data_IF_334921229324
#
_entry.id   IF_334921229324
#
_cell.length_a   1.000
_cell.length_b   1.000
_cell.length_c   1.000
_cell.angle_alpha   90.00
_cell.angle_beta   90.00
_cell.angle_gamma   90.00
#
_symmetry.space_group_name_H-M   'P 1'
#
loop_
_entity.id
_entity.type
_entity.pdbx_description
1 polymer ?
#
# COMPACT_ATOMS: atom_id res chain seq x y z
N UNK A 1 -30.28 102.94 8.87
CA UNK A 1 -31.11 102.48 7.09
C UNK A 1 -30.11 100.80 7.09
N UNK A 2 -31.16 100.29 7.03
CA UNK A 2 -30.88 98.91 6.30
C UNK A 2 -29.70 98.04 7.42
N UNK A 3 -29.48 97.01 8.45
CA UNK A 3 -28.84 95.75 8.07
C UNK A 3 -28.97 95.03 7.15
N UNK A 4 -28.26 94.37 6.72
CA UNK A 4 -28.43 93.02 6.23
C UNK A 4 -27.78 91.64 6.15
N UNK A 5 -28.41 90.97 6.85
CA UNK A 5 -28.24 89.85 7.78
C UNK A 5 -27.89 88.28 6.89
N UNK A 6 -26.87 87.70 7.03
CA UNK A 6 -26.71 86.36 6.00
C UNK A 6 -27.44 85.40 6.81
N UNK A 7 -28.68 84.72 5.97
CA UNK A 7 -29.16 83.30 5.94
C UNK A 7 -28.12 82.30 5.53
N UNK A 8 -27.96 81.60 7.09
CA UNK A 8 -27.11 80.22 6.66
C UNK A 8 -28.87 79.65 6.02
N UNK A 9 -28.30 78.79 4.88
CA UNK A 9 -29.06 77.52 4.91
C UNK A 9 -29.04 76.57 5.16
N UNK A 10 -29.02 75.91 6.24
CA UNK A 10 -29.34 74.75 6.75
C UNK A 10 -30.03 73.74 5.81
N UNK A 11 -29.39 72.57 5.65
CA UNK A 11 -29.95 72.04 4.50
C UNK A 11 -30.79 71.08 5.20
N UNK A 12 -32.30 71.30 5.22
CA UNK A 12 -32.74 69.83 5.72
C UNK A 12 -32.97 68.51 5.62
N UNK A 13 -32.23 67.67 5.71
CA UNK A 13 -32.08 65.89 5.05
C UNK A 13 -33.34 65.33 5.37
N UNK A 14 -33.67 65.46 4.28
CA UNK A 14 -35.23 64.44 3.88
C UNK A 14 -35.62 63.26 4.36
N UNK A 15 -36.34 62.97 4.95
CA UNK A 15 -36.25 61.72 5.92
C UNK A 15 -36.22 60.27 4.81
N UNK A 16 -36.59 60.44 3.49
CA UNK A 16 -36.43 58.97 2.70
C UNK A 16 -35.34 58.56 2.03
N UNK A 17 -33.96 59.74 2.40
CA UNK A 17 -32.73 59.30 2.22
C UNK A 17 -32.45 57.87 3.05
N UNK A 18 -32.79 58.13 4.27
CA UNK A 18 -32.51 57.16 6.15
C UNK A 18 -33.12 55.88 5.45
N UNK A 19 -34.37 55.81 4.44
CA UNK A 19 -35.12 54.66 4.39
C UNK A 19 -34.74 54.03 3.26
N UNK A 20 -34.11 54.63 2.30
CA UNK A 20 -33.52 53.97 1.29
C UNK A 20 -31.73 53.47 1.21
N UNK A 21 -31.18 54.51 2.70
CA UNK A 21 -30.29 53.83 3.02
C UNK A 21 -29.78 51.88 4.08
N UNK A 22 -31.28 52.34 5.06
CA UNK A 22 -31.58 50.78 5.27
C UNK A 22 -31.29 50.21 4.30
N UNK A 23 -32.77 50.35 3.39
CA UNK A 23 -32.81 49.38 2.04
C UNK A 23 -31.96 48.25 1.94
N UNK A 24 -30.82 49.44 1.34
CA UNK A 24 -29.48 49.27 0.20
C UNK A 24 -28.59 48.28 1.10
N UNK A 25 -28.67 48.51 2.89
CA UNK A 25 -27.88 47.95 4.13
C UNK A 25 -28.12 46.94 4.18
N UNK A 26 -30.02 46.46 4.17
CA UNK A 26 -30.15 44.63 4.35
C UNK A 26 -30.04 43.90 2.75
N UNK A 27 -29.95 45.01 1.72
CA UNK A 27 -29.53 44.09 0.63
C UNK A 27 -27.71 43.40 0.67
N UNK A 28 -27.08 44.53 0.91
CA UNK A 28 -25.55 44.52 1.17
C UNK A 28 -25.43 43.32 2.26
N UNK A 29 -25.94 43.29 3.50
CA UNK A 29 -25.96 41.95 4.46
C UNK A 29 -26.53 40.66 4.04
N UNK A 30 -27.22 40.59 3.22
CA UNK A 30 -28.02 39.60 2.08
C UNK A 30 -27.46 39.02 1.53
N UNK A 31 -26.85 39.87 0.37
CA UNK A 31 -25.66 39.33 -0.35
C UNK A 31 -24.67 38.74 0.22
N UNK A 32 -23.68 39.75 0.92
CA UNK A 32 -22.79 39.15 1.69
C UNK A 32 -22.71 38.12 2.54
N UNK A 33 -23.64 38.00 3.30
CA UNK A 33 -23.88 36.18 3.78
C UNK A 33 -24.61 35.40 2.98
N UNK A 34 -25.06 35.74 2.06
CA UNK A 34 -25.24 34.47 0.92
C UNK A 34 -23.92 33.94 0.10
N UNK A 35 -22.90 34.80 0.11
CA UNK A 35 -21.90 34.59 -0.87
C UNK A 35 -21.37 34.11 0.34
N UNK A 36 -20.85 34.21 1.17
CA UNK A 36 -20.44 33.79 2.58
C UNK A 36 -20.63 32.46 2.80
N UNK A 37 -21.71 32.01 3.02
CA UNK A 37 -22.71 31.19 3.18
C UNK A 37 -22.40 29.76 1.95
N UNK A 38 -22.47 30.20 0.52
CA UNK A 38 -22.09 29.59 -0.73
C UNK A 38 -20.54 29.10 -0.64
N UNK A 39 -19.66 30.21 -0.43
CA UNK A 39 -17.84 29.90 -0.75
C UNK A 39 -17.84 28.66 0.63
N UNK A 40 -18.49 29.05 1.82
CA UNK A 40 -17.97 28.16 2.83
C UNK A 40 -18.96 25.96 2.79
N UNK A 41 -20.23 26.59 1.52
CA UNK A 41 -20.61 25.15 0.97
C UNK A 41 -19.52 24.28 0.17
N UNK A 42 -19.05 25.74 -0.86
CA UNK A 42 -18.40 24.93 -1.85
C UNK A 42 -17.05 24.30 -1.53
N UNK A 43 -16.67 25.10 -0.67
CA UNK A 43 -15.49 24.45 0.15
C UNK A 43 -15.66 23.12 0.93
N UNK A 44 -16.35 22.93 1.55
CA UNK A 44 -16.88 21.81 2.49
C UNK A 44 -17.48 20.66 1.57
N UNK A 45 -17.91 20.54 0.36
CA UNK A 45 -17.86 20.04 -1.04
C UNK A 45 -16.99 19.78 -1.51
N UNK A 46 -16.13 20.43 -1.51
CA UNK A 46 -14.69 19.83 -2.09
C UNK A 46 -13.76 19.59 -1.45
N UNK A 47 -13.98 19.50 -0.20
CA UNK A 47 -13.23 18.83 1.01
C UNK A 47 -14.03 17.12 1.00
N UNK A 48 -15.18 17.08 0.83
CA UNK A 48 -15.96 15.46 1.16
C UNK A 48 -15.75 14.71 -0.72
N UNK A 49 -15.62 15.51 -1.58
CA UNK A 49 -15.30 14.74 -2.72
C UNK A 49 -13.73 14.87 -2.78
N UNK A 50 -12.67 15.52 -2.12
CA UNK A 50 -11.10 15.26 -1.62
C UNK A 50 -10.92 13.93 -1.26
N UNK A 51 -11.70 13.81 0.06
CA UNK A 51 -11.72 12.86 0.80
C UNK A 51 -12.72 11.11 0.42
N UNK A 52 -13.75 11.43 -0.74
CA UNK A 52 -14.31 10.59 -1.43
C UNK A 52 -13.08 9.44 -2.20
N UNK A 53 -12.32 10.53 -2.93
CA UNK A 53 -11.38 10.00 -3.90
C UNK A 53 -10.14 9.25 -3.06
N UNK A 54 -9.53 9.88 -2.13
CA UNK A 54 -8.65 9.16 -0.88
C UNK A 54 -9.28 7.89 -0.77
N UNK A 55 -10.30 7.95 0.34
CA UNK A 55 -11.24 6.26 0.24
C UNK A 55 -10.70 5.21 -0.98
N UNK A 56 -11.31 6.07 -1.79
CA UNK A 56 -11.56 5.08 -2.95
C UNK A 56 -10.43 4.55 -3.56
N UNK A 57 -9.33 5.14 -3.33
CA UNK A 57 -8.11 4.53 -3.67
C UNK A 57 -7.33 3.99 -3.00
N UNK A 58 -7.56 4.29 -1.65
CA UNK A 58 -7.71 3.30 -0.68
C UNK A 58 -7.56 2.00 -0.59
N UNK A 59 -9.04 1.74 -0.83
CA UNK A 59 -10.13 0.47 -0.86
C UNK A 59 -9.73 -0.11 -1.96
N UNK A 60 -8.97 0.58 -3.37
CA UNK A 60 -8.92 -0.12 -4.26
C UNK A 60 -7.38 -0.28 -3.89
N UNK A 61 -6.50 -0.47 -3.60
CA UNK A 61 -5.21 -0.57 -2.82
C UNK A 61 -5.22 -1.73 -2.12
N UNK A 62 -6.68 -1.78 -1.03
CA UNK A 62 -6.72 -3.40 -0.48
C UNK A 62 -7.29 -4.21 -0.99
N UNK A 63 -7.96 -3.95 -1.99
CA UNK A 63 -8.40 -4.79 -2.86
C UNK A 63 -7.87 -5.59 -3.49
N UNK A 64 -6.72 -4.45 -4.25
CA UNK A 64 -5.80 -5.61 -5.43
C UNK A 64 -4.64 -6.18 -4.42
N UNK A 65 -4.24 -5.62 -3.00
CA UNK A 65 -3.33 -6.91 -2.51
C UNK A 65 -3.92 -7.93 -1.57
N UNK A 66 -5.33 -7.65 -1.27
CA UNK A 66 -6.25 -8.64 -1.20
C UNK A 66 -6.19 -9.90 -2.41
N UNK A 67 -6.52 -9.12 -3.38
CA UNK A 67 -6.46 -10.45 -4.83
C UNK A 67 -5.58 -10.99 -4.91
N UNK A 68 -4.04 -10.07 -5.12
CA UNK A 68 -3.07 -10.80 -5.41
C UNK A 68 -2.65 -11.66 -3.63
N UNK A 69 -3.32 -11.96 -3.03
CA UNK A 69 -3.13 -12.80 -1.96
C UNK A 69 -3.58 -14.11 -2.08
N UNK A 70 -5.01 -13.69 -2.36
CA UNK A 70 -5.74 -15.01 -2.78
C UNK A 70 -5.19 -15.44 -4.06
N UNK A 71 -4.51 -14.70 -4.79
CA UNK A 71 -4.25 -15.02 -6.45
C UNK A 71 -3.07 -16.59 -5.55
N UNK A 72 -2.18 -16.16 -5.12
CA UNK A 72 -0.78 -17.18 -4.70
C UNK A 72 -1.34 -18.03 -3.90
N UNK A 73 -2.48 -18.49 -3.28
CA UNK A 73 -2.95 -19.47 -2.84
C UNK A 73 -3.87 -20.16 -3.99
N UNK A 74 -4.60 -19.50 -4.52
CA UNK A 74 -5.01 -19.75 -6.03
C UNK A 74 -4.41 -21.30 -6.17
N UNK A 75 -3.52 -20.28 -7.12
CA UNK A 75 -2.45 -20.88 -8.09
C UNK A 75 -1.73 -22.07 -7.46
N UNK A 76 -1.35 -21.61 -6.08
CA UNK A 76 -0.82 -23.06 -5.37
C UNK A 76 -1.43 -24.07 -5.14
N UNK A 77 -3.10 -24.38 -4.65
CA UNK A 77 -3.83 -25.16 -4.51
C UNK A 77 -3.74 -25.59 -5.84
N UNK A 78 -4.04 -24.75 -7.25
CA UNK A 78 -4.33 -25.62 -8.53
C UNK A 78 -2.87 -26.34 -8.90
N UNK A 79 -1.63 -25.98 -8.86
CA UNK A 79 -0.44 -26.74 -8.63
C UNK A 79 -0.30 -27.86 -8.39
N UNK A 80 -1.29 -27.90 -6.89
CA UNK A 80 -1.30 -29.20 -6.09
C UNK A 80 -2.82 -30.42 -6.60
N UNK A 81 -3.11 -30.11 -7.64
CA UNK A 81 -4.05 -31.14 -8.29
C UNK A 81 -3.50 -31.80 -9.36
N UNK A 82 -2.10 -31.02 -9.89
CA UNK A 82 -1.23 -31.82 -10.66
C UNK A 82 -0.59 -33.28 -10.21
N UNK A 83 -0.24 -34.11 -9.92
CA UNK A 83 0.20 -35.53 -9.70
C UNK A 83 1.78 -35.32 -9.30
N UNK A 84 2.34 -34.46 -10.60
CA UNK A 84 3.55 -34.33 -10.86
C UNK A 84 4.09 -33.37 -10.32
N UNK A 85 3.38 -32.27 -9.07
CA UNK A 85 3.76 -31.26 -8.19
C UNK A 85 4.37 -31.87 -6.65
N UNK A 86 5.29 -31.47 -6.59
CA UNK A 86 6.43 -31.67 -5.19
C UNK A 86 5.62 -30.46 -3.87
N UNK A 87 5.43 -31.20 -3.34
CA UNK A 87 5.38 -30.78 -1.72
C UNK A 87 6.19 -31.02 -0.77
N UNK A 88 7.46 -29.73 -1.10
CA UNK A 88 8.69 -29.58 -0.28
C UNK A 88 8.65 -29.22 1.11
N UNK A 89 9.14 -29.84 2.06
CA UNK A 89 9.39 -29.28 3.67
C UNK A 89 10.68 -29.00 3.85
N UNK A 90 10.60 -27.41 4.52
CA UNK A 90 11.77 -26.76 4.78
C UNK A 90 11.54 -27.03 6.24
N UNK A 91 12.96 -27.39 7.05
CA UNK A 91 13.23 -26.84 8.78
C UNK A 91 14.08 -25.70 8.40
N UNK A 92 13.19 -25.32 9.89
CA UNK A 92 14.52 -24.18 10.60
C UNK A 92 15.58 -24.90 10.99
N UNK A 93 17.01 -23.73 10.93
CA UNK A 93 18.00 -23.97 11.02
C UNK A 93 18.54 -22.42 11.79
N UNK A 94 20.04 -22.60 12.87
CA UNK A 94 20.64 -21.97 13.38
C UNK A 94 19.86 -20.45 13.80
N UNK A 95 19.97 -19.60 13.77
CA UNK A 95 18.70 -18.59 14.67
C UNK A 95 17.60 -19.02 14.22
N UNK A 96 17.11 -19.75 13.18
CA UNK A 96 15.66 -19.57 13.42
C UNK A 96 15.09 -21.03 13.68
N UNK A 97 15.67 -21.70 14.50
CA UNK A 97 15.43 -23.19 14.60
C UNK A 97 13.93 -23.19 14.67
N UNK A 98 13.17 -22.34 15.06
CA UNK A 98 11.39 -22.64 15.07
C UNK A 98 10.97 -22.33 14.32
N UNK A 99 11.43 -21.63 12.94
CA UNK A 99 10.86 -21.66 11.76
C UNK A 99 10.67 -22.73 10.59
N UNK A 100 9.63 -22.59 10.05
CA UNK A 100 9.20 -23.71 9.11
C UNK A 100 8.79 -22.95 7.85
N UNK A 101 9.19 -23.96 6.50
CA UNK A 101 8.39 -23.52 5.21
C UNK A 101 7.74 -25.06 4.59
N UNK A 102 7.08 -24.55 3.16
CA UNK A 102 6.92 -25.58 2.38
C UNK A 102 6.77 -25.32 1.14
N UNK A 103 7.65 -25.70 0.07
CA UNK A 103 7.77 -25.10 -1.67
C UNK A 103 6.63 -26.43 -2.11
N UNK A 104 5.38 -25.79 -2.53
CA UNK A 104 4.85 -26.71 -3.81
C UNK A 104 5.73 -26.41 -4.82
N UNK A 105 6.06 -27.75 -5.41
CA UNK A 105 7.17 -26.81 -6.86
C UNK A 105 6.46 -28.49 -7.63
N UNK A 106 6.65 -27.50 -9.07
CA UNK A 106 6.23 -28.35 -10.71
C UNK A 106 7.23 -28.01 -11.59
N UNK A 107 8.27 -28.72 -11.98
CA UNK A 107 9.03 -28.52 -13.15
C UNK A 107 8.82 -27.72 -14.01
N UNK A 108 7.85 -27.26 -14.20
CA UNK A 108 7.50 -27.06 -15.75
C UNK A 108 6.93 -25.43 -15.46
N UNK A 109 5.81 -25.42 -14.61
CA UNK A 109 4.83 -24.72 -14.04
C UNK A 109 5.97 -23.47 -12.77
N UNK A 110 6.79 -24.13 -12.18
CA UNK A 110 7.55 -23.56 -11.02
C UNK A 110 6.20 -23.85 -9.73
N UNK A 111 6.74 -22.53 -8.99
CA UNK A 111 5.86 -23.02 -7.61
C UNK A 111 5.55 -21.84 -6.70
N UNK A 112 5.40 -21.84 -5.39
CA UNK A 112 5.07 -21.01 -4.37
C UNK A 112 5.83 -21.59 -2.52
N UNK A 113 7.18 -20.83 -2.18
CA UNK A 113 7.34 -21.00 -1.16
C UNK A 113 6.37 -20.46 0.11
N UNK A 114 6.13 -21.14 0.90
CA UNK A 114 5.59 -20.48 2.10
C UNK A 114 6.21 -21.02 3.52
N UNK A 115 6.74 -20.01 4.42
CA UNK A 115 6.82 -20.01 5.73
C UNK A 115 6.50 -19.54 6.81
N UNK A 116 6.99 -19.95 7.92
CA UNK A 116 6.46 -19.44 9.07
C UNK A 116 7.51 -19.10 9.96
N UNK A 117 7.14 -18.35 11.19
CA UNK A 117 7.97 -18.15 12.16
C UNK A 117 9.90 -17.98 11.84
N UNK A 118 9.41 -17.53 11.26
CA UNK A 118 11.05 -16.40 10.69
C UNK A 118 10.65 -15.28 10.97
N UNK A 119 11.75 -14.68 11.81
CA UNK A 119 12.09 -13.69 12.03
C UNK A 119 12.22 -12.50 11.09
N UNK A 120 11.57 -11.53 11.77
CA UNK A 120 11.70 -9.81 10.70
C UNK A 120 12.61 -9.79 10.26
N UNK A 121 13.46 -10.08 9.02
CA UNK A 121 14.83 -9.49 8.46
C UNK A 121 15.36 -8.38 8.84
N UNK A 122 16.91 -7.47 9.63
CA UNK A 122 17.20 -6.56 9.89
C UNK A 122 17.35 -5.77 8.53
N UNK A 123 17.37 -4.50 8.94
CA UNK A 123 17.75 -3.35 7.81
C UNK A 123 18.61 -3.50 7.08
N UNK A 124 18.81 -3.36 5.17
CA UNK A 124 19.35 -3.86 4.34
C UNK A 124 19.29 -5.05 4.15
N UNK A 125 18.32 -6.11 4.99
CA UNK A 125 18.60 -7.43 4.79
C UNK A 125 16.99 -8.13 4.08
N UNK A 126 17.71 -9.15 3.30
CA UNK A 126 16.05 -9.88 2.82
C UNK A 126 15.95 -11.14 3.50
N UNK A 127 15.26 -12.18 2.92
CA UNK A 127 15.35 -13.58 2.72
C UNK A 127 15.09 -13.70 1.57
N UNK A 128 16.63 -14.86 0.73
CA UNK A 128 16.51 -15.25 -0.40
C UNK A 128 16.21 -17.09 -0.52
N UNK A 129 15.24 -17.11 -1.09
CA UNK A 129 15.09 -18.46 -1.32
C UNK A 129 16.16 -18.73 -2.56
N UNK A 130 16.82 -20.24 -2.70
CA UNK A 130 17.60 -20.49 -3.54
C UNK A 130 17.62 -22.03 -4.18
N UNK A 131 16.94 -22.35 -5.58
CA UNK A 131 17.06 -23.44 -5.63
C UNK A 131 18.46 -24.09 -6.11
N UNK A 132 18.42 -25.54 -5.94
CA UNK A 132 19.77 -26.33 -6.00
C UNK A 132 19.79 -27.85 -6.44
N UNK A 133 20.38 -27.81 -7.59
CA UNK A 133 20.47 -29.36 -8.37
C UNK A 133 21.39 -29.67 -8.67
N UNK A 134 22.25 -30.27 -9.61
CA UNK A 134 23.57 -30.82 -9.52
C UNK A 134 24.82 -29.78 -9.59
N UNK A 135 24.49 -28.02 -10.02
CA UNK A 135 25.37 -27.14 -9.86
C UNK A 135 25.36 -25.88 -8.73
N UNK A 136 25.93 -25.03 -9.26
CA UNK A 136 25.80 -23.50 -7.91
C UNK A 136 24.07 -23.31 -7.91
N UNK A 137 24.06 -23.37 -6.33
CA UNK A 137 23.12 -22.52 -6.41
C UNK A 137 21.96 -21.74 -6.59
N UNK A 138 20.96 -21.58 -7.17
CA UNK A 138 20.33 -20.35 -8.32
C UNK A 138 19.28 -19.78 -7.24
N UNK A 139 19.33 -18.39 -7.78
CA UNK A 139 18.22 -17.52 -7.07
C UNK A 139 17.01 -17.54 -6.91
N UNK A 140 16.05 -18.06 -6.73
CA UNK A 140 14.79 -18.38 -6.46
C UNK A 140 13.73 -17.14 -5.83
N UNK A 141 14.38 -15.89 -5.10
CA UNK A 141 13.93 -14.57 -5.29
C UNK A 141 14.07 -14.38 -3.80
N UNK A 142 14.21 -13.33 -3.94
CA UNK A 142 14.16 -12.46 -2.49
C UNK A 142 12.26 -11.90 -1.98
N UNK A 143 12.53 -12.01 -0.95
CA UNK A 143 11.35 -12.02 0.13
C UNK A 143 11.70 -11.56 1.38
N UNK A 144 10.26 -11.03 1.85
CA UNK A 144 9.95 -10.38 3.72
C UNK A 144 9.03 -11.73 4.11
N UNK A 145 9.02 -10.85 5.56
CA UNK A 145 7.60 -11.40 6.24
C UNK A 145 7.29 -10.85 7.06
N UNK A 146 5.65 -11.00 7.21
CA UNK A 146 4.94 -10.15 8.00
C UNK A 146 5.27 -10.12 9.95
N UNK A 147 4.87 -9.26 10.21
CA UNK A 147 4.81 -9.07 11.70
C UNK A 147 4.65 -10.07 12.55
N UNK A 148 4.19 -11.55 12.08
CA UNK A 148 4.02 -12.73 12.53
C UNK A 148 4.92 -13.77 12.08
N UNK A 149 5.78 -13.73 11.11
CA UNK A 149 6.81 -13.75 10.76
C UNK A 149 6.16 -15.06 9.52
N UNK A 150 5.58 -14.49 8.82
CA UNK A 150 5.08 -15.27 7.95
C UNK A 150 5.13 -14.89 6.36
N UNK A 151 5.62 -15.58 5.67
CA UNK A 151 6.20 -14.76 4.50
C UNK A 151 5.21 -15.93 3.08
N UNK A 152 5.46 -15.66 1.72
CA UNK A 152 5.33 -16.22 0.77
C UNK A 152 6.04 -15.81 -0.40
N UNK A 153 6.65 -16.44 -0.87
CA UNK A 153 7.32 -16.30 -2.99
C UNK A 153 6.93 -17.05 -3.41
N UNK A 154 6.61 -16.65 -4.67
CA UNK A 154 6.65 -16.94 -6.28
C UNK A 154 8.40 -17.66 -6.73
N UNK A 155 8.30 -19.06 -6.78
CA UNK A 155 9.36 -19.52 -7.57
C UNK A 155 8.70 -19.84 -8.96
N UNK A 156 10.01 -19.29 -10.05
CA UNK A 156 9.59 -19.15 -11.28
C UNK A 156 10.03 -20.76 -11.67
N UNK A 157 10.13 -21.50 -12.74
CA UNK A 157 10.54 -22.92 -13.28
C UNK A 157 12.50 -22.36 -14.02
N UNK A 158 12.82 -23.74 -13.01
CA UNK A 158 14.43 -23.45 -13.19
C UNK A 158 14.34 -23.31 -15.10
N UNK A 159 15.48 -22.48 -15.05
CA UNK A 159 15.60 -22.29 -16.77
C UNK A 159 16.45 -23.56 -17.50
N UNK A 160 15.68 -23.86 -18.49
CA UNK A 160 16.50 -25.30 -19.33
C UNK A 160 15.98 -26.56 -18.20
N UNK A 161 14.50 -26.45 -17.08
CA UNK A 161 14.28 -27.42 -17.07
C UNK A 161 14.99 -28.40 -16.01
N UNK A 162 16.22 -27.71 -15.51
CA UNK A 162 17.18 -28.43 -14.45
C UNK A 162 16.49 -29.30 -13.26
N UNK A 163 16.96 -30.34 -12.87
CA UNK A 163 16.25 -30.83 -11.91
C UNK A 163 16.58 -30.09 -10.64
N UNK A 164 15.95 -29.66 -9.53
CA UNK A 164 16.11 -28.95 -8.52
C UNK A 164 16.12 -30.31 -7.77
N UNK A 165 16.58 -30.15 -6.41
CA UNK A 165 16.99 -31.27 -5.57
C UNK A 165 16.95 -30.62 -3.90
N UNK A 166 17.43 -29.68 -3.84
CA UNK A 166 17.22 -29.49 -2.79
C UNK A 166 16.43 -27.41 -3.15
N UNK A 167 16.17 -27.01 -2.18
CA UNK A 167 15.56 -26.26 -1.88
C UNK A 167 15.94 -25.28 -0.28
N UNK A 168 16.90 -24.15 -0.34
CA UNK A 168 17.33 -23.36 1.14
C UNK A 168 17.16 -21.98 1.06
N UNK A 169 16.54 -21.44 2.38
CA UNK A 169 16.36 -20.22 2.18
C UNK A 169 17.79 -19.25 3.46
N UNK A 170 18.42 -18.16 2.88
CA UNK A 170 19.72 -17.58 3.80
C UNK A 170 19.33 -16.18 4.09
N UNK A 171 19.50 -15.31 4.95
CA UNK A 171 19.27 -13.82 4.94
C UNK A 171 20.59 -13.52 4.19
N UNK A 172 20.06 -12.26 3.30
CA UNK A 172 21.28 -12.11 2.32
C UNK A 172 20.72 -10.76 2.43
N UNK A 173 22.02 -9.31 1.84
CA UNK A 173 21.84 -8.59 1.79
C UNK A 173 20.34 -8.03 0.54
N UNK A 174 19.63 -6.89 0.86
CA UNK A 174 18.47 -6.64 0.25
C UNK A 174 18.57 -6.67 -1.50
N UNK A 175 19.27 -6.40 -2.13
CA UNK A 175 19.75 -6.11 -3.29
C UNK A 175 20.28 -7.60 -3.98
N UNK A 176 20.20 -8.73 -3.50
CA UNK A 176 20.61 -9.84 -3.67
C UNK A 176 21.79 -10.36 -4.06
N UNK A 177 22.58 -11.79 -4.15
CA UNK A 177 23.53 -11.89 -4.24
C UNK A 177 23.34 -13.45 -5.60
N UNK A 178 24.35 -12.48 -6.20
CA UNK A 178 24.62 -14.23 -7.14
C UNK A 178 25.17 -15.85 -6.80
N UNK A 179 25.41 -15.94 -5.47
CA UNK A 179 25.61 -17.08 -4.44
C UNK A 179 25.05 -16.75 -2.85
N UNK A 180 24.68 -17.65 -2.17
CA UNK A 180 24.69 -17.60 -1.32
C UNK A 180 26.02 -16.41 -0.33
N UNK A 181 25.43 -15.45 0.59
CA UNK A 181 27.00 -15.20 1.10
C UNK A 181 26.15 -15.76 3.07
N UNK A 182 24.83 -15.50 3.22
CA UNK A 182 24.33 -15.22 4.58
C UNK A 182 23.83 -16.59 5.07
N UNK A 183 23.47 -16.42 6.66
CA UNK A 183 23.51 -17.64 7.26
C UNK A 183 22.17 -18.22 6.76
N UNK A 184 22.09 -19.77 6.59
CA UNK A 184 21.04 -20.51 5.70
C UNK A 184 20.11 -20.69 7.37
N UNK A 185 18.79 -20.43 6.87
CA UNK A 185 17.75 -20.38 8.22
C UNK A 185 16.82 -21.16 7.80
N UNK A 186 16.86 -21.76 6.36
CA UNK A 186 15.60 -22.80 6.10
C UNK A 186 16.33 -23.81 5.47
N UNK A 187 16.39 -25.19 5.24
CA UNK A 187 16.29 -26.46 3.95
C UNK A 187 15.56 -27.47 4.39
N UNK A 188 15.67 -27.71 2.82
CA UNK A 188 15.01 -28.99 2.65
C UNK A 188 15.03 -30.22 3.73
N UNK A 189 14.44 -30.81 3.83
CA UNK A 189 14.66 -32.06 4.60
C UNK A 189 14.92 -33.20 3.94
N UNK A 190 15.90 -33.95 3.93
CA UNK A 190 16.48 -35.07 3.41
C UNK A 190 15.31 -35.92 3.68
#
# INVERSE_FOLDING_TARGET
MSHDVYQTLTARRSPWVGWVAAAVAVIAVAAFTGGFVAARYEARLGQMARETIRIREQLQRDVAVLRDQIGVYRSAVELLRDPATQVVSLRGLGPSAAATGRVVWHAVAGGHLFVANLPRAPEGKAYELWTIGEGAPQPAGLFQVDAQGRGSRRVEPVAGGAPVKVFAVTLEPEGGVPAPTGPMVLASAK
#
